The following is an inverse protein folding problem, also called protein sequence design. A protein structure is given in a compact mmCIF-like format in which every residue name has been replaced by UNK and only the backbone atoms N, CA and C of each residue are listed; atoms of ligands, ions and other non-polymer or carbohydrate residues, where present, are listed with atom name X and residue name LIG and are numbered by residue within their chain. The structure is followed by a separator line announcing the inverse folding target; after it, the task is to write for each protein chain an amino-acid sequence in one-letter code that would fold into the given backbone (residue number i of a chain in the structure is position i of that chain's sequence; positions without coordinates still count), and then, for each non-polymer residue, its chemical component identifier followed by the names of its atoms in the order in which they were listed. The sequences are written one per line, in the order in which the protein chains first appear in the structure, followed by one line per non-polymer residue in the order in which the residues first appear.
data_IF_295509980457
#
_entry.id   IF_295509980457
#
_cell.length_a   1.000
_cell.length_b   1.000
_cell.length_c   1.000
_cell.angle_alpha   90.00
_cell.angle_beta   90.00
_cell.angle_gamma   90.00
#
_symmetry.space_group_name_H-M   'P 1'
#
loop_
_entity.id
_entity.type
_entity.pdbx_description
1 polymer ?
#
# COMPACT_ATOMS: atom_id res chain seq x y z
N UNK A 1 9.15 -32.85 0.36
CA UNK A 1 10.48 -33.63 -0.25
C UNK A 1 11.06 -32.34 -1.46
N UNK A 2 11.96 -32.42 -1.84
CA UNK A 2 12.45 -31.54 -3.03
C UNK A 2 11.54 -31.83 -4.08
N UNK A 3 10.81 -32.98 -4.33
CA UNK A 3 10.20 -32.96 -5.40
C UNK A 3 8.53 -32.00 -5.60
N UNK A 4 8.15 -32.42 -4.16
CA UNK A 4 7.26 -30.95 -3.89
C UNK A 4 6.95 -29.72 -4.49
N UNK A 5 8.78 -29.27 -4.81
CA UNK A 5 9.16 -27.84 -4.92
C UNK A 5 9.26 -27.76 -6.48
N UNK A 6 9.16 -29.07 -7.29
CA UNK A 6 9.55 -29.02 -8.64
C UNK A 6 8.19 -28.45 -9.80
N UNK A 7 6.89 -28.68 -9.19
CA UNK A 7 5.91 -27.89 -9.88
C UNK A 7 6.48 -25.89 -9.87
N UNK A 8 6.46 -25.77 -8.61
CA UNK A 8 6.66 -24.26 -8.26
C UNK A 8 8.03 -23.12 -8.82
N UNK A 9 8.97 -24.31 -8.64
CA UNK A 9 10.47 -24.07 -9.58
C UNK A 9 10.18 -23.98 -11.07
N UNK A 10 9.24 -24.65 -11.62
CA UNK A 10 9.36 -24.84 -13.35
C UNK A 10 8.31 -23.71 -13.51
N UNK A 11 7.56 -23.15 -12.72
CA UNK A 11 6.42 -22.01 -12.71
C UNK A 11 7.59 -20.74 -12.64
N UNK A 12 8.24 -20.65 -11.86
CA UNK A 12 9.31 -19.57 -11.67
C UNK A 12 10.58 -19.32 -12.98
N UNK A 13 10.65 -20.52 -13.52
CA UNK A 13 11.22 -20.19 -14.95
C UNK A 13 12.95 -21.13 -14.48
N UNK A 14 12.61 -22.00 -13.46
CA UNK A 14 14.12 -23.12 -13.20
C UNK A 14 13.82 -24.33 -14.27
N UNK A 15 14.80 -24.29 -15.12
CA UNK A 15 14.76 -25.73 -15.76
C UNK A 15 14.49 -26.81 -15.51
N UNK A 16 13.46 -27.98 -15.98
CA UNK A 16 13.00 -29.23 -15.77
C UNK A 16 14.79 -30.37 -15.68
N UNK A 17 14.97 -30.10 -16.62
CA UNK A 17 16.13 -30.70 -16.86
C UNK A 17 17.62 -30.75 -15.83
N UNK A 18 17.64 -29.04 -15.68
CA UNK A 18 18.30 -29.00 -14.41
C UNK A 18 18.25 -29.08 -12.89
N UNK A 19 16.61 -29.01 -12.68
CA UNK A 19 15.71 -29.26 -11.64
C UNK A 19 16.73 -30.47 -10.63
N UNK A 20 16.71 -31.31 -11.07
CA UNK A 20 16.87 -32.67 -10.56
C UNK A 20 18.51 -32.69 -10.36
N UNK A 21 19.45 -32.21 -11.01
CA UNK A 21 21.01 -31.95 -10.56
C UNK A 21 20.95 -30.74 -9.89
N UNK A 22 20.39 -29.63 -9.35
CA UNK A 22 20.45 -28.68 -8.64
C UNK A 22 20.17 -29.19 -6.78
N UNK A 23 20.83 -28.77 -5.85
CA UNK A 23 20.24 -28.72 -4.18
C UNK A 23 18.85 -28.25 -4.23
N UNK A 24 18.42 -28.22 -2.84
CA UNK A 24 17.47 -27.59 -2.54
C UNK A 24 17.76 -26.08 -2.51
N UNK A 25 18.89 -25.65 -2.27
CA UNK A 25 19.23 -24.49 -1.97
C UNK A 25 19.38 -23.63 -3.09
N UNK A 26 19.66 -24.46 -3.79
CA UNK A 26 20.41 -23.57 -5.52
C UNK A 26 18.89 -23.69 -6.27
N UNK A 27 18.31 -24.66 -6.43
CA UNK A 27 16.69 -24.40 -6.31
C UNK A 27 15.58 -22.98 -5.53
N UNK A 28 16.04 -22.78 -4.64
CA UNK A 28 15.38 -21.94 -3.94
C UNK A 28 15.88 -20.43 -4.22
N UNK A 29 17.23 -20.59 -4.15
CA UNK A 29 17.91 -19.17 -4.82
C UNK A 29 17.68 -18.94 -6.26
N UNK A 30 17.62 -19.90 -7.25
CA UNK A 30 17.45 -19.51 -8.80
C UNK A 30 15.67 -18.88 -8.70
N UNK A 31 14.37 -19.92 -7.85
CA UNK A 31 13.40 -19.62 -8.06
C UNK A 31 12.76 -17.85 -7.11
N UNK A 32 13.65 -17.78 -6.32
CA UNK A 32 13.43 -16.60 -5.60
C UNK A 32 14.33 -14.79 -6.88
N UNK A 33 15.26 -15.15 -7.23
CA UNK A 33 15.82 -14.72 -8.05
C UNK A 33 14.69 -14.42 -9.22
N UNK A 34 14.47 -15.19 -9.79
CA UNK A 34 13.59 -15.50 -10.95
C UNK A 34 12.15 -14.58 -10.38
N UNK A 35 11.52 -14.86 -9.47
CA UNK A 35 10.62 -14.07 -8.97
C UNK A 35 10.80 -12.37 -9.10
N UNK A 36 11.51 -12.09 -8.42
CA UNK A 36 12.34 -10.61 -8.08
C UNK A 36 12.19 -10.40 -9.34
N UNK A 37 12.83 -10.81 -9.98
CA UNK A 37 13.51 -10.71 -11.86
C UNK A 37 12.49 -10.24 -12.41
N UNK A 38 11.09 -11.26 -12.37
CA UNK A 38 9.70 -10.41 -13.24
C UNK A 38 8.82 -9.63 -12.40
N UNK A 39 8.90 -9.77 -10.76
CA UNK A 39 8.63 -8.17 -10.23
C UNK A 39 8.97 -6.98 -10.65
N UNK A 40 10.08 -6.97 -10.79
CA UNK A 40 10.58 -6.02 -11.47
C UNK A 40 10.49 -5.26 -12.74
N UNK A 41 10.35 -6.48 -13.50
CA UNK A 41 10.21 -6.02 -14.79
C UNK A 41 8.46 -5.64 -15.21
N UNK A 42 7.19 -6.59 -14.16
CA UNK A 42 6.06 -5.81 -14.03
C UNK A 42 5.75 -4.32 -13.64
N UNK A 43 6.75 -4.09 -12.41
CA UNK A 43 6.95 -2.65 -12.22
C UNK A 43 7.34 -1.62 -12.96
N UNK A 44 8.60 -1.52 -13.76
CA UNK A 44 8.81 -1.53 -14.68
C UNK A 44 8.11 -0.87 -16.14
N UNK A 45 7.31 -2.03 -16.69
CA UNK A 45 5.91 -2.08 -17.64
C UNK A 45 5.10 -1.20 -17.20
N UNK A 46 4.34 -1.00 -15.92
CA UNK A 46 3.61 -0.18 -15.22
C UNK A 46 3.92 1.18 -15.39
N UNK A 47 4.73 1.34 -14.96
CA UNK A 47 5.62 2.77 -14.89
C UNK A 47 5.75 3.23 -16.10
N UNK A 48 6.51 2.77 -17.05
CA UNK A 48 6.51 3.12 -18.94
C UNK A 48 4.96 3.00 -19.10
N UNK A 49 4.05 2.41 -18.68
CA UNK A 49 2.60 2.30 -19.45
C UNK A 49 1.79 3.72 -18.81
N UNK A 50 1.90 4.13 -18.04
CA UNK A 50 1.85 5.24 -17.06
C UNK A 50 2.44 6.53 -17.84
N UNK A 51 3.99 6.61 -17.76
CA UNK A 51 4.58 7.41 -18.55
C UNK A 51 3.92 7.25 -20.39
N UNK A 52 3.41 6.45 -20.60
CA UNK A 52 3.14 6.81 -21.96
C UNK A 52 1.64 7.16 -22.25
N UNK A 53 0.77 6.47 -21.13
CA UNK A 53 -0.54 7.63 -20.63
C UNK A 53 -0.80 8.86 -20.34
N UNK A 54 0.30 9.41 -19.98
CA UNK A 54 1.29 10.97 -19.52
C UNK A 54 1.22 11.62 -20.61
N UNK A 55 1.95 11.02 -21.44
CA UNK A 55 2.72 11.69 -23.17
C UNK A 55 1.37 11.68 -23.97
N UNK A 56 0.65 10.88 -23.90
CA UNK A 56 -0.94 10.71 -24.40
C UNK A 56 -1.72 11.62 -23.93
N UNK A 57 -2.08 12.04 -22.89
CA UNK A 57 -2.95 12.75 -22.38
C UNK A 57 -2.27 14.43 -22.43
N UNK A 58 -1.30 14.46 -22.31
CA UNK A 58 -0.25 15.98 -22.57
C UNK A 58 -0.98 16.29 -23.74
N UNK A 59 -0.60 15.09 -25.21
CA UNK A 59 -0.65 15.40 -26.81
C UNK A 59 -1.95 15.94 -26.96
N UNK A 60 -2.74 14.94 -26.36
CA UNK A 60 -4.69 15.59 -26.33
C UNK A 60 -5.03 15.92 -25.74
N UNK A 61 -4.51 16.98 -24.70
CA UNK A 61 -4.99 17.76 -23.65
C UNK A 61 -5.92 17.77 -22.77
N UNK A 62 -5.73 16.88 -22.25
CA UNK A 62 -6.48 16.68 -20.77
C UNK A 62 -5.86 15.86 -19.48
N UNK A 63 -4.65 16.01 -19.14
CA UNK A 63 -3.47 15.97 -18.24
C UNK A 63 -4.33 15.74 -16.59
N UNK A 64 -5.68 16.09 -16.36
CA UNK A 64 -5.75 16.70 -15.41
C UNK A 64 -6.80 14.91 -14.71
N UNK A 65 -7.13 14.40 -15.83
CA UNK A 65 -8.24 13.33 -15.82
C UNK A 65 -7.05 11.84 -15.60
N UNK A 66 -5.86 11.58 -15.53
CA UNK A 66 -5.38 10.53 -15.53
C UNK A 66 -5.17 10.18 -13.73
N UNK A 67 -5.47 8.86 -13.97
CA UNK A 67 -5.40 8.14 -12.32
C UNK A 67 -3.81 7.96 -11.78
N UNK A 68 -3.82 8.53 -10.58
CA UNK A 68 -1.96 8.05 -10.51
C UNK A 68 -1.60 6.56 -10.39
N UNK A 69 -0.72 5.84 -10.80
CA UNK A 69 0.02 4.39 -11.10
C UNK A 69 -0.57 3.56 -10.25
N UNK A 70 -0.75 4.11 -8.68
CA UNK A 70 -0.99 2.96 -7.49
C UNK A 70 -2.76 2.73 -7.60
N UNK A 71 -3.26 3.94 -8.64
CA UNK A 71 -4.87 3.32 -8.57
C UNK A 71 -5.14 2.63 -9.65
N UNK A 72 -4.49 3.23 -10.69
CA UNK A 72 -4.53 2.12 -12.11
C UNK A 72 -3.83 0.55 -11.97
N UNK A 73 -2.61 0.43 -10.89
CA UNK A 73 -2.58 -0.52 -11.08
C UNK A 73 -2.04 -0.93 -9.35
N UNK A 74 -3.47 -1.95 -8.51
CA UNK A 74 -3.18 -2.06 -7.36
C UNK A 74 -2.28 -2.76 -6.59
N UNK A 75 -1.40 -3.36 -7.76
CA UNK A 75 -0.57 -3.83 -7.19
C UNK A 75 1.29 -3.31 -6.79
N UNK A 76 0.96 -2.46 -7.02
CA UNK A 76 1.92 -1.68 -6.98
C UNK A 76 1.91 -1.01 -5.37
N UNK A 77 0.75 -0.82 -4.74
CA UNK A 77 0.45 -0.72 -3.73
C UNK A 77 1.66 -1.79 -2.59
N UNK A 78 2.75 -1.03 -2.33
CA UNK A 78 3.54 -1.85 -1.42
C UNK A 78 2.62 -1.93 0.05
N UNK A 79 2.40 -3.03 0.49
CA UNK A 79 1.69 -3.26 1.76
C UNK A 79 2.14 -2.44 3.10
N UNK A 80 3.53 -2.50 2.60
CA UNK A 80 4.21 -1.84 4.00
C UNK A 80 3.64 -0.83 4.08
N UNK A 81 3.03 0.77 3.05
CA UNK A 81 2.81 1.93 3.23
C UNK A 81 1.46 1.93 4.22
N UNK A 82 0.52 0.66 4.58
CA UNK A 82 -0.61 0.95 5.08
C UNK A 82 -0.37 0.97 6.37
N UNK A 83 0.91 0.83 7.11
CA UNK A 83 1.70 1.38 8.59
C UNK A 83 1.66 2.49 9.18
N UNK A 84 1.62 3.44 7.98
CA UNK A 84 2.12 4.89 8.11
C UNK A 84 0.96 5.83 7.21
N UNK A 85 -0.10 6.05 7.17
CA UNK A 85 -0.93 7.00 7.29
C UNK A 85 -1.01 7.73 8.53
N UNK A 86 -0.10 8.01 9.44
CA UNK A 86 -0.57 8.87 10.37
C UNK A 86 -1.37 9.89 9.77
N UNK A 87 -2.49 9.96 10.14
CA UNK A 87 -3.23 11.34 9.81
C UNK A 87 -2.51 12.67 10.23
N UNK A 88 -2.65 13.35 9.51
CA UNK A 88 -2.57 14.54 9.05
C UNK A 88 -1.98 15.37 10.97
N UNK A 89 -1.07 16.04 11.35
CA UNK A 89 -0.96 16.38 12.98
C UNK A 89 -1.76 17.34 13.32
N UNK A 90 -2.60 18.23 11.60
CA UNK A 90 -3.86 18.94 12.45
C UNK A 90 -4.97 18.13 12.70
N UNK A 91 -5.94 17.28 12.19
CA UNK A 91 -6.39 16.38 12.61
C UNK A 91 -6.32 15.60 13.71
N UNK A 92 -5.27 15.50 14.49
CA UNK A 92 -4.75 15.13 16.07
C UNK A 92 -5.68 16.21 16.75
N UNK A 93 -4.60 17.55 16.37
CA UNK A 93 -5.04 18.84 16.91
C UNK A 93 -6.29 18.85 17.52
N UNK A 94 -7.25 18.78 16.06
CA UNK A 94 -8.59 18.83 16.05
C UNK A 94 -9.65 18.13 17.15
N UNK A 95 -8.85 16.84 16.87
CA UNK A 95 -9.67 15.65 17.91
C UNK A 95 -9.31 16.22 19.38
N UNK A 96 -8.13 16.29 19.68
CA UNK A 96 -8.00 17.19 20.93
C UNK A 96 -9.02 18.22 21.68
N UNK A 97 -9.23 19.20 20.44
CA UNK A 97 -9.32 20.73 20.86
C UNK A 97 -10.97 19.98 21.01
N UNK A 98 -11.54 19.39 20.67
CA UNK A 98 -12.99 18.64 20.36
C UNK A 98 -13.35 17.93 21.69
N UNK A 99 -12.50 17.32 22.07
CA UNK A 99 -12.88 16.74 23.04
C UNK A 99 -12.61 17.85 24.41
N UNK A 100 -11.71 18.63 24.88
CA UNK A 100 -11.69 19.47 25.92
C UNK A 100 -12.84 20.55 25.02
N UNK A 101 -13.03 21.26 24.38
CA UNK A 101 -14.47 21.55 24.48
C UNK A 101 -15.45 21.12 24.62
N UNK A 102 -15.73 19.85 24.18
CA UNK A 102 -17.30 19.10 24.95
C UNK A 102 -16.71 18.58 26.76
N UNK A 103 -15.28 18.80 27.45
CA UNK A 103 -15.45 18.81 28.79
C UNK A 103 -16.20 19.83 29.42
N UNK A 104 -15.50 20.95 28.43
CA UNK A 104 -15.96 22.29 29.01
C UNK A 104 -17.34 22.74 28.50
N UNK A 105 -17.96 22.29 28.19
CA UNK A 105 -19.29 22.42 27.68
C UNK A 105 -20.35 21.53 28.94
N UNK A 106 -19.65 20.15 28.99
CA UNK A 106 -20.77 20.03 29.75
C UNK A 106 -20.14 20.50 31.70
N UNK A 107 -18.78 21.01 31.84
CA UNK A 107 -18.84 21.02 32.94
C UNK A 107 -19.81 22.75 33.37
N UNK A 108 -19.83 22.98 31.74
CA UNK A 108 -20.67 24.29 32.67
C UNK A 108 -22.24 24.28 32.81
N UNK A 109 -22.82 23.35 32.11
CA UNK A 109 -23.93 22.23 32.09
C UNK A 109 -23.98 22.37 33.57
N UNK A 110 -23.38 21.44 34.14
CA UNK A 110 -22.96 21.48 35.28
C UNK A 110 -23.56 22.61 36.55
N UNK A 111 -22.56 23.59 36.48
CA UNK A 111 -22.27 24.51 37.10
C UNK A 111 -23.83 25.72 36.81
N UNK A 112 -24.32 25.60 35.79
CA UNK A 112 -25.73 26.18 35.38
C UNK A 112 -26.58 25.23 36.15
N UNK A 113 -26.89 24.35 36.43
CA UNK A 113 -28.20 23.21 37.01
C UNK A 113 -27.79 23.79 38.43
N UNK A 114 -27.12 24.10 38.84
CA UNK A 114 -26.93 24.33 40.90
C UNK A 114 -26.72 25.48 40.95
N UNK A 115 -27.63 26.52 40.31
CA UNK A 115 -28.07 27.85 40.83
C UNK A 115 -29.28 28.12 40.59
N UNK A 116 -30.56 27.27 40.35
CA UNK A 116 -32.01 27.25 40.18
C UNK A 116 -32.46 26.73 40.88
N UNK A 117 -31.96 25.80 42.39
CA UNK A 117 -32.89 24.97 43.56
C UNK A 117 -32.03 25.41 44.57
N UNK A 118 -32.13 26.81 45.28
CA UNK A 118 -31.68 27.44 46.85
C UNK A 118 -32.32 28.73 46.76
N UNK A 119 -33.39 28.30 47.17
CA UNK A 119 -34.55 29.37 47.56
C UNK A 119 -35.13 28.39 49.12
#
# INVERSE_FOLDING_TARGET
MIEDLYPVAVQYGVDAERFWGMSFKEVMIQTLANRKNRIDEMKFRAMMDHQQANLIAFAFNDPNKMPKPEEAYPFLRDEKQKQAEQAPEWKKDQMQLMAQAARVKAFNKLKKGGTEHGT
#
